data_IF_212970541411
#
_entry.id   IF_212970541411
#
_cell.length_a   1.000
_cell.length_b   1.000
_cell.length_c   1.000
_cell.angle_alpha   90.00
_cell.angle_beta   90.00
_cell.angle_gamma   90.00
#
_symmetry.space_group_name_H-M   'P 1'
#
loop_
_entity.id
_entity.type
_entity.pdbx_description
1 polymer ?
#
# COMPACT_ATOMS: atom_id res chain seq x y z
N UNK A 1 4.17 29.67 -25.26
CA UNK A 1 3.85 28.25 -25.16
C UNK A 1 5.45 27.08 -24.48
N UNK A 2 4.70 26.43 -23.38
CA UNK A 2 5.92 25.64 -22.77
C UNK A 2 5.68 24.39 -22.96
N UNK A 3 6.64 23.74 -23.12
CA UNK A 3 7.37 22.99 -23.63
C UNK A 3 7.37 22.32 -21.61
N UNK A 4 6.37 20.97 -21.68
CA UNK A 4 6.19 20.23 -20.60
C UNK A 4 7.99 19.32 -21.03
N UNK A 5 8.43 19.51 -20.47
CA UNK A 5 10.21 18.31 -20.45
C UNK A 5 9.27 17.41 -20.12
N UNK A 6 8.91 15.98 -20.41
CA UNK A 6 8.12 14.76 -20.21
C UNK A 6 9.60 13.93 -19.89
N UNK A 7 10.61 14.62 -19.18
CA UNK A 7 12.14 13.99 -19.67
C UNK A 7 12.62 13.49 -18.00
N UNK A 8 11.44 14.02 -16.74
CA UNK A 8 12.48 14.38 -15.43
C UNK A 8 11.79 13.19 -14.43
N UNK A 9 10.61 12.43 -15.03
CA UNK A 9 9.95 11.28 -14.62
C UNK A 9 10.34 9.75 -14.70
N UNK A 10 10.94 9.55 -15.59
CA UNK A 10 11.52 8.11 -16.31
C UNK A 10 13.13 7.51 -15.59
N UNK A 11 12.67 6.43 -15.24
CA UNK A 11 14.17 5.64 -15.18
C UNK A 11 15.10 5.40 -15.92
N UNK A 12 16.08 5.11 -16.44
CA UNK A 12 16.75 4.72 -17.08
C UNK A 12 17.18 2.98 -16.01
N UNK A 13 17.63 1.99 -17.05
CA UNK A 13 18.58 1.42 -16.24
C UNK A 13 19.31 0.97 -14.93
N UNK A 14 20.19 2.14 -15.08
CA UNK A 14 21.19 2.25 -13.82
C UNK A 14 19.93 2.74 -12.68
N UNK A 15 19.71 3.83 -13.27
CA UNK A 15 18.69 4.71 -11.43
C UNK A 15 17.57 3.33 -11.29
N UNK A 16 17.02 3.21 -12.16
CA UNK A 16 15.97 1.98 -11.87
C UNK A 16 16.68 0.88 -10.79
N UNK A 17 18.13 0.52 -11.47
CA UNK A 17 18.64 -0.64 -10.72
C UNK A 17 18.71 -0.44 -9.16
N UNK A 18 19.46 1.18 -9.17
CA UNK A 18 19.59 1.55 -8.06
C UNK A 18 18.50 2.03 -6.94
N UNK A 19 17.43 2.26 -7.59
CA UNK A 19 15.72 2.21 -6.84
C UNK A 19 15.61 1.35 -6.31
N UNK A 20 15.64 0.00 -7.07
CA UNK A 20 15.22 -1.54 -6.61
C UNK A 20 16.12 -2.33 -6.31
N UNK A 21 17.26 -1.70 -6.00
CA UNK A 21 18.63 -2.67 -5.11
C UNK A 21 18.55 -3.92 -6.35
N UNK A 22 18.93 -3.48 -7.43
CA UNK A 22 19.17 -4.72 -8.56
C UNK A 22 20.38 -4.51 -9.05
N UNK A 23 20.75 -5.41 -9.92
CA UNK A 23 21.81 -5.44 -10.89
C UNK A 23 21.45 -4.29 -12.10
N UNK A 24 21.82 -3.95 -12.75
CA UNK A 24 21.70 -3.68 -13.93
C UNK A 24 21.16 -4.11 -14.93
N UNK A 25 22.26 -5.38 -14.86
CA UNK A 25 21.94 -6.70 -15.80
C UNK A 25 20.61 -7.44 -15.36
N UNK A 26 19.98 -7.21 -14.26
CA UNK A 26 18.61 -8.41 -13.83
C UNK A 26 17.45 -7.64 -14.45
N UNK A 27 17.50 -5.99 -14.37
CA UNK A 27 16.73 -5.31 -14.88
C UNK A 27 16.63 -4.81 -16.39
N UNK A 28 18.05 -4.76 -16.97
CA UNK A 28 17.81 -5.49 -18.31
C UNK A 28 16.99 -6.66 -18.96
N UNK A 29 17.29 -7.79 -18.08
CA UNK A 29 16.74 -9.06 -18.35
C UNK A 29 15.42 -9.04 -18.53
N UNK A 30 14.73 -8.71 -16.89
CA UNK A 30 13.24 -8.44 -16.98
C UNK A 30 12.80 -7.62 -17.94
N UNK A 31 12.97 -6.63 -18.27
CA UNK A 31 12.61 -5.56 -19.72
C UNK A 31 12.55 -6.67 -21.03
N UNK A 32 13.98 -6.75 -21.35
CA UNK A 32 13.77 -7.91 -22.29
C UNK A 32 12.96 -8.79 -22.32
N UNK A 33 12.37 -9.14 -21.64
CA UNK A 33 11.45 -10.35 -21.42
C UNK A 33 10.08 -10.02 -21.26
N UNK A 34 9.55 -8.42 -21.10
CA UNK A 34 8.46 -8.00 -21.22
C UNK A 34 7.87 -8.64 -19.57
N UNK A 35 8.78 -8.62 -18.15
CA UNK A 35 8.54 -8.47 -16.89
C UNK A 35 8.73 -7.92 -16.05
N UNK A 36 8.59 -6.64 -16.73
CA UNK A 36 8.86 -4.99 -16.48
C UNK A 36 8.07 -4.11 -16.89
N UNK A 37 7.52 -2.96 -16.35
CA UNK A 37 6.96 -2.44 -18.03
C UNK A 37 8.21 -1.26 -17.88
N UNK A 38 8.24 -1.17 -19.53
CA UNK A 38 9.66 -0.31 -20.08
C UNK A 38 9.07 -0.44 -21.43
N UNK A 39 9.49 1.18 -22.08
CA UNK A 39 9.87 1.33 -23.25
C UNK A 39 11.19 1.40 -23.76
N UNK A 40 11.15 1.62 -25.28
CA UNK A 40 12.34 2.00 -25.74
C UNK A 40 12.02 3.12 -26.69
N UNK A 41 13.21 4.38 -26.09
CA UNK A 41 13.13 5.86 -26.90
C UNK A 41 14.44 5.95 -26.96
N UNK A 42 14.73 6.19 -28.18
CA UNK A 42 16.45 6.30 -29.05
C UNK A 42 16.72 4.93 -28.77
N UNK A 43 16.62 3.62 -28.84
CA UNK A 43 17.05 2.74 -28.75
C UNK A 43 17.03 2.03 -27.31
N UNK A 44 17.38 3.11 -25.64
CA UNK A 44 17.54 2.98 -24.63
C UNK A 44 16.52 2.42 -24.07
N UNK A 45 16.53 1.15 -23.14
CA UNK A 45 15.23 1.43 -21.98
C UNK A 45 14.98 2.62 -21.30
N UNK A 46 13.70 2.93 -21.46
CA UNK A 46 13.29 3.65 -20.23
C UNK A 46 11.76 2.95 -19.33
N UNK A 47 11.77 3.50 -18.03
CA UNK A 47 10.72 3.15 -17.06
C UNK A 47 9.54 4.14 -16.54
N UNK A 48 8.77 4.42 -16.74
CA UNK A 48 7.32 5.35 -15.88
C UNK A 48 7.84 4.97 -14.41
N UNK A 49 8.14 6.32 -14.04
CA UNK A 49 7.74 6.19 -12.04
C UNK A 49 6.72 5.50 -11.75
N UNK A 50 5.32 5.90 -12.18
CA UNK A 50 4.05 5.49 -12.13
C UNK A 50 3.81 3.94 -12.69
N UNK A 51 4.65 3.47 -13.71
CA UNK A 51 3.89 2.33 -14.04
C UNK A 51 5.28 1.07 -13.28
N UNK A 52 6.28 1.88 -13.03
CA UNK A 52 6.80 0.51 -11.94
C UNK A 52 6.67 1.01 -10.64
N UNK A 53 5.95 1.84 -10.12
CA UNK A 53 5.22 1.90 -8.81
C UNK A 53 4.05 0.76 -8.87
N UNK A 54 3.57 1.08 -9.52
CA UNK A 54 2.13 0.07 -9.57
C UNK A 54 2.83 -1.26 -10.29
N UNK A 55 3.38 -1.78 -11.17
CA UNK A 55 4.34 -3.34 -10.92
C UNK A 55 4.73 -3.84 -9.62
N UNK A 56 5.64 -2.87 -8.30
CA UNK A 56 6.07 -3.17 -7.49
C UNK A 56 4.81 -3.32 -6.22
N UNK A 57 3.38 -2.58 -6.07
CA UNK A 57 2.07 -3.19 -5.49
C UNK A 57 1.71 -4.21 -6.34
N UNK A 58 1.66 -4.61 -7.17
CA UNK A 58 0.44 -5.93 -7.72
C UNK A 58 1.74 -7.10 -7.40
N UNK A 59 3.09 -6.77 -7.53
CA UNK A 59 4.28 -7.40 -7.19
C UNK A 59 3.96 -8.11 -6.04
N UNK A 60 4.05 -7.07 -4.33
CA UNK A 60 3.53 -7.16 -3.13
C UNK A 60 2.51 -7.95 -2.97
N UNK A 61 0.91 -7.39 -3.62
CA UNK A 61 0.24 -8.26 -3.67
C UNK A 61 -0.04 -9.94 -4.00
N UNK A 62 0.75 -9.87 -4.54
CA UNK A 62 0.95 -11.52 -5.42
C UNK A 62 2.27 -12.08 -4.68
N UNK A 63 3.25 -11.92 -3.74
CA UNK A 63 4.21 -12.41 -3.32
C UNK A 63 3.81 -13.14 -1.93
N UNK A 64 4.72 -14.00 -1.92
CA UNK A 64 4.93 -15.13 -0.85
C UNK A 64 6.12 -14.23 0.18
N UNK A 65 5.59 -14.43 1.96
CA UNK A 65 6.09 -13.96 2.86
C UNK A 65 7.45 -13.80 2.73
N UNK A 66 8.83 -14.49 2.42
CA UNK A 66 10.16 -14.52 1.95
C UNK A 66 10.16 -13.66 0.68
N UNK A 67 9.83 -13.70 0.23
CA UNK A 67 9.39 -12.53 -1.03
C UNK A 67 9.13 -11.15 -0.54
N UNK A 68 8.28 -11.07 0.27
CA UNK A 68 7.50 -9.80 1.01
C UNK A 68 8.75 -9.20 1.66
N UNK A 69 9.10 -10.08 2.67
CA UNK A 69 10.47 -9.45 3.21
C UNK A 69 11.73 -9.21 2.72
N UNK A 70 11.84 -9.91 1.89
CA UNK A 70 13.20 -9.49 0.77
C UNK A 70 12.60 -8.07 -0.05
N UNK A 71 11.76 -7.82 0.19
CA UNK A 71 11.12 -6.38 -0.17
C UNK A 71 11.12 -5.29 0.38
N UNK A 72 10.78 -5.51 1.83
CA UNK A 72 10.95 -4.75 2.13
C UNK A 72 12.11 -4.21 3.07
N UNK A 73 12.84 -5.32 3.33
CA UNK A 73 14.53 -4.95 3.22
C UNK A 73 15.44 -4.10 2.54
N UNK A 74 15.19 -4.39 1.45
CA UNK A 74 15.64 -4.16 -0.42
C UNK A 74 14.92 -2.38 -0.19
N UNK A 75 13.84 -2.75 0.50
CA UNK A 75 13.10 -0.70 0.60
C UNK A 75 13.93 -0.45 1.85
N UNK A 76 14.09 -0.86 3.04
CA UNK A 76 14.32 -0.17 4.07
C UNK A 76 15.80 0.66 3.66
N UNK A 77 16.43 -0.19 3.08
CA UNK A 77 18.13 -0.13 2.36
C UNK A 77 18.33 1.36 1.60
N UNK A 78 17.42 1.59 1.31
CA UNK A 78 16.97 3.03 0.06
C UNK A 78 17.29 3.91 0.98
N UNK A 79 17.02 4.28 1.83
CA UNK A 79 16.82 5.57 3.17
C UNK A 79 17.62 5.44 4.25
N UNK A 80 19.14 5.28 4.16
CA UNK A 80 20.23 4.68 4.84
C UNK A 80 20.33 5.88 6.28
N UNK A 81 19.82 7.57 5.76
CA UNK A 81 20.04 8.37 5.99
C UNK A 81 18.47 8.92 6.64
N UNK A 82 17.52 8.28 6.52
CA UNK A 82 16.18 8.82 6.79
C UNK A 82 15.68 8.11 7.90
N UNK A 83 16.03 8.72 9.60
CA UNK A 83 15.93 7.40 11.16
C UNK A 83 14.57 7.03 10.95
N UNK A 84 13.92 7.36 10.66
CA UNK A 84 12.22 6.67 10.75
C UNK A 84 12.39 5.51 10.41
N UNK A 85 12.08 4.62 11.44
CA UNK A 85 11.57 3.29 11.42
C UNK A 85 10.06 3.48 11.50
N UNK A 86 9.34 3.49 10.03
CA UNK A 86 8.23 3.39 9.64
C UNK A 86 7.47 2.35 10.40
N UNK A 87 6.76 2.12 11.42
CA UNK A 87 5.98 1.16 12.14
C UNK A 87 4.71 1.33 11.98
N UNK A 88 3.79 0.75 11.42
CA UNK A 88 2.32 0.12 10.91
C UNK A 88 1.58 0.37 12.40
N UNK A 89 2.43 0.18 13.54
CA UNK A 89 1.65 0.64 14.86
C UNK A 89 1.25 1.95 15.07
N UNK A 90 2.73 2.95 14.62
CA UNK A 90 2.67 4.68 15.38
C UNK A 90 1.66 4.76 13.93
N UNK A 91 1.45 4.85 12.60
CA UNK A 91 0.59 4.78 11.66
C UNK A 91 -0.73 4.69 12.45
N UNK A 92 -1.21 3.89 12.93
CA UNK A 92 -2.43 3.23 12.90
C UNK A 92 -2.93 3.19 14.89
N UNK A 93 -2.99 4.51 15.43
CA UNK A 93 -4.12 5.07 16.96
C UNK A 93 -5.32 4.04 16.65
N UNK A 94 -5.68 4.04 17.80
CA UNK A 94 -6.87 3.25 18.06
C UNK A 94 -7.94 3.74 17.57
N UNK A 95 -7.89 5.50 17.43
CA UNK A 95 -8.81 6.10 16.92
C UNK A 95 -9.15 5.74 15.82
N UNK A 96 -8.17 5.10 14.78
CA UNK A 96 -8.11 5.08 13.77
C UNK A 96 -8.52 3.57 13.11
N UNK A 97 -9.09 3.28 14.07
CA UNK A 97 -9.72 1.29 14.10
C UNK A 97 -11.31 1.27 14.53
N UNK A 98 -11.58 0.99 13.53
CA UNK A 98 -13.66 0.81 13.78
C UNK A 98 -14.08 -1.01 13.63
N UNK A 99 -13.87 -1.32 14.68
CA UNK A 99 -14.96 -2.63 14.83
C UNK A 99 -16.20 -2.82 15.48
N UNK A 100 -17.00 -3.02 15.06
CA UNK A 100 -17.15 -3.29 13.58
C UNK A 100 -17.41 -1.54 12.90
N UNK A 101 -17.05 -1.80 11.33
CA UNK A 101 -16.92 -0.54 10.60
C UNK A 101 -18.48 -0.95 9.99
N UNK A 102 -19.10 0.72 10.51
CA UNK A 102 -20.65 0.57 9.96
C UNK A 102 -20.54 1.09 8.45
N UNK A 103 -20.27 -0.12 7.79
CA UNK A 103 -20.14 0.18 6.41
C UNK A 103 -21.11 -1.06 5.61
N UNK A 104 -21.79 -1.20 4.77
CA UNK A 104 -22.65 -2.14 3.71
C UNK A 104 -22.24 -2.13 2.54
N UNK A 105 -21.68 -0.83 1.39
CA UNK A 105 -20.96 -1.29 -0.06
C UNK A 105 -19.88 -0.99 0.30
N UNK A 106 -19.30 -0.95 -1.23
CA UNK A 106 -17.82 -0.40 -1.22
C UNK A 106 -17.95 1.10 -0.77
N UNK A 107 -18.63 1.73 -1.78
CA UNK A 107 -18.58 3.17 -1.57
C UNK A 107 -18.63 4.03 0.03
N UNK A 108 -19.10 3.39 0.44
CA UNK A 108 -19.49 3.31 2.44
C UNK A 108 -18.40 2.81 3.04
N UNK A 109 -17.46 1.94 2.04
CA UNK A 109 -16.32 1.47 2.75
C UNK A 109 -15.49 2.37 3.08
N UNK A 110 -14.78 3.00 1.43
CA UNK A 110 -14.04 3.91 1.14
C UNK A 110 -14.65 4.95 1.93
N UNK A 111 -15.07 5.64 1.81
CA UNK A 111 -16.25 6.71 2.74
C UNK A 111 -15.42 7.25 4.18
N UNK A 112 -16.30 5.74 4.75
CA UNK A 112 -15.62 5.16 6.53
C UNK A 112 -14.26 5.21 6.87
N UNK A 113 -13.82 4.52 6.00
CA UNK A 113 -12.30 4.39 6.43
C UNK A 113 -11.41 5.60 5.70
N UNK A 114 -11.51 6.43 4.97
CA UNK A 114 -11.17 8.13 4.81
C UNK A 114 -11.48 9.03 6.55
N UNK A 115 -13.28 8.96 6.54
CA UNK A 115 -13.45 9.74 7.92
C UNK A 115 -12.49 9.11 8.39
N UNK A 116 -12.35 8.16 9.44
CA UNK A 116 -11.80 7.53 10.22
C UNK A 116 -9.93 7.90 10.31
N UNK A 117 -9.50 7.97 9.05
CA UNK A 117 -7.89 8.18 8.74
C UNK A 117 -8.23 9.71 9.37
N UNK A 118 -9.02 10.45 9.08
CA UNK A 118 -9.06 12.07 9.45
C UNK A 118 -9.39 12.64 10.70
N UNK A 119 -9.63 11.15 11.80
CA UNK A 119 -10.15 11.69 13.06
C UNK A 119 -8.15 11.63 13.90
N UNK A 120 -7.41 11.81 12.97
CA UNK A 120 -5.75 12.17 13.59
C UNK A 120 -5.22 13.23 13.15
N UNK A 121 -6.42 14.49 12.48
CA UNK A 121 -6.31 15.21 12.31
C UNK A 121 -4.90 15.17 11.15
N UNK A 122 -3.68 14.58 10.93
CA UNK A 122 -3.24 14.34 9.87
C UNK A 122 -3.68 14.22 8.49
N UNK A 123 -4.62 13.69 8.28
CA UNK A 123 -5.61 14.12 6.47
C UNK A 123 -6.83 14.58 6.83
N UNK A 124 -6.37 16.14 6.03
CA UNK A 124 -7.19 17.27 6.10
C UNK A 124 -8.58 17.15 5.26
N UNK A 125 -8.52 16.33 4.08
CA UNK A 125 -9.27 16.71 3.14
C UNK A 125 -10.05 14.93 2.67
N UNK A 126 -10.22 14.37 3.78
CA UNK A 126 -11.33 13.00 3.97
C UNK A 126 -12.37 12.92 2.30
N UNK A 127 -12.47 14.01 1.72
CA UNK A 127 -13.43 13.60 0.41
C UNK A 127 -12.83 13.43 -0.47
N UNK A 128 -11.63 14.19 -0.51
CA UNK A 128 -10.53 14.45 -1.84
C UNK A 128 -10.03 13.25 -1.62
N UNK A 129 -9.67 12.05 -0.75
CA UNK A 129 -8.65 11.33 -0.23
C UNK A 129 -9.86 9.88 -1.00
N UNK A 130 -11.26 10.39 -0.60
CA UNK A 130 -11.76 9.17 -0.47
C UNK A 130 -12.51 8.94 -2.40
N UNK A 131 -11.84 9.74 -2.97
CA UNK A 131 -11.77 9.73 -4.22
C UNK A 131 -11.09 9.73 -5.08
N UNK A 132 -9.95 9.67 -4.12
CA UNK A 132 -8.38 9.27 -5.33
C UNK A 132 -8.30 7.81 -5.13
N UNK A 133 -8.87 6.78 -3.64
CA UNK A 133 -9.34 5.69 -3.41
C UNK A 133 -10.26 4.83 -3.92
N UNK A 134 -11.29 5.82 -4.86
CA UNK A 134 -12.12 5.36 -5.49
C UNK A 134 -11.58 5.09 -7.09
N UNK A 135 -11.06 6.33 -7.52
CA UNK A 135 -10.22 6.00 -8.80
C UNK A 135 -9.15 5.14 -8.86
N UNK A 136 -8.70 4.46 -7.85
CA UNK A 136 -7.74 3.60 -8.15
C UNK A 136 -8.32 1.93 -7.95
N UNK A 137 -9.23 2.22 -7.15
CA UNK A 137 -10.39 0.91 -7.05
C UNK A 137 -10.82 0.58 -8.26
N UNK A 138 -11.48 1.67 -9.09
CA UNK A 138 -12.48 1.29 -9.91
C UNK A 138 -11.09 0.81 -11.66
N UNK A 139 -9.79 1.23 -11.23
CA UNK A 139 -8.68 0.63 -12.20
C UNK A 139 -8.59 -0.50 -11.77
N UNK A 140 -8.74 -1.20 -10.77
CA UNK A 140 -8.04 -2.48 -10.95
C UNK A 140 -8.39 -2.80 -9.10
N UNK A 141 -9.12 -3.17 -8.51
CA UNK A 141 -9.68 -3.65 -7.42
C UNK A 141 -8.30 -4.28 -6.73
N UNK A 142 -8.28 -3.53 -5.17
CA UNK A 142 -7.22 -3.86 -4.21
C UNK A 142 -7.85 -5.23 -3.11
N UNK A 143 -9.14 -5.54 -3.60
CA UNK A 143 -9.30 -6.68 -2.93
C UNK A 143 -8.50 -7.98 -3.02
N UNK A 144 -8.08 -8.73 -2.05
CA UNK A 144 -7.27 -10.18 -2.11
C UNK A 144 -8.28 -11.29 -1.96
N UNK A 145 -8.17 -12.16 -2.47
CA UNK A 145 -8.76 -13.72 -2.21
C UNK A 145 -8.96 -14.39 -0.71
N UNK A 146 -8.48 -13.42 0.30
CA UNK A 146 -8.40 -13.70 1.86
C UNK A 146 -9.25 -13.18 2.32
N UNK A 147 -10.20 -11.75 1.39
CA UNK A 147 -11.12 -11.28 2.29
C UNK A 147 -10.67 -10.07 2.90
N UNK A 148 -9.29 -9.62 2.18
CA UNK A 148 -8.66 -8.25 2.90
C UNK A 148 -8.56 -7.14 1.32
N UNK A 149 -9.02 -6.01 1.85
CA UNK A 149 -8.31 -4.85 0.64
C UNK A 149 -7.55 -3.86 1.07
N UNK A 150 -6.44 -3.67 0.54
CA UNK A 150 -5.10 -2.72 1.16
C UNK A 150 -5.47 -1.15 0.24
N UNK A 151 -6.50 -0.26 0.75
CA UNK A 151 -7.29 0.77 0.02
C UNK A 151 -6.11 1.84 -0.01
N UNK A 152 -5.63 2.16 -1.04
CA UNK A 152 -4.96 3.30 -1.05
C UNK A 152 -5.24 4.32 -2.31
N UNK A 153 -4.79 5.79 -2.09
CA UNK A 153 -4.68 6.31 -3.25
C UNK A 153 -3.69 6.09 -4.61
N UNK A 154 -3.67 6.36 -5.73
CA UNK A 154 -2.58 5.56 -7.23
C UNK A 154 -1.68 6.89 -6.67
N UNK A 155 -1.60 7.26 -5.92
CA UNK A 155 -0.35 8.27 -5.98
C UNK A 155 -0.26 9.49 -4.38
N UNK A 156 0.64 9.66 -3.33
CA UNK A 156 0.73 9.81 -2.31
C UNK A 156 0.03 11.30 -2.61
N UNK A 157 -1.04 11.91 -1.65
CA UNK A 157 -1.93 12.84 -1.62
C UNK A 157 -1.25 13.97 -0.41
N UNK A 158 -0.19 14.16 -1.09
CA UNK A 158 0.69 15.25 0.26
C UNK A 158 0.20 16.60 0.48
N UNK A 159 -0.98 17.42 -0.42
CA UNK A 159 -1.33 18.22 -0.28
C UNK A 159 -2.08 18.44 0.66
N UNK A 160 -2.81 17.54 1.07
CA UNK A 160 -3.68 16.66 1.92
C UNK A 160 -3.60 16.19 3.31
N UNK A 161 -2.18 16.06 3.25
CA UNK A 161 -1.37 14.76 4.25
C UNK A 161 -0.40 15.52 4.48
N UNK A 162 -0.46 15.63 5.99
CA UNK A 162 0.30 16.08 6.91
C UNK A 162 1.50 15.27 7.43
N UNK A 163 1.60 14.13 7.77
CA UNK A 163 2.28 12.40 7.81
C UNK A 163 1.23 11.71 7.43
N UNK A 164 1.97 10.57 7.62
CA UNK A 164 1.43 9.23 7.16
C UNK A 164 0.43 8.24 8.37
N UNK A 165 -0.70 8.30 7.46
CA UNK A 165 -1.66 7.55 8.72
C UNK A 165 -2.28 6.64 8.11
N UNK A 166 -2.66 5.52 8.56
CA UNK A 166 -3.75 4.50 8.77
C UNK A 166 -4.94 4.25 9.26
N UNK A 167 -5.86 3.49 8.45
CA UNK A 167 -7.31 3.20 9.19
C UNK A 167 -7.29 1.80 9.10
N UNK A 168 -7.85 1.24 9.91
CA UNK A 168 -8.44 -0.20 9.95
C UNK A 168 -9.63 -0.73 10.26
N UNK A 169 -10.72 -0.76 9.33
CA UNK A 169 -12.06 -1.49 9.36
C UNK A 169 -12.65 -2.96 9.40
N UNK A 170 -12.84 -3.24 10.61
CA UNK A 170 -13.49 -4.90 10.15
C UNK A 170 -15.32 -5.17 10.37
N UNK A 171 -15.83 -5.19 8.95
CA UNK A 171 -17.41 -5.64 8.92
C UNK A 171 -17.71 -6.73 9.94
N UNK A 172 -18.85 -6.59 10.24
CA UNK A 172 -19.30 -8.07 10.56
C UNK A 172 -20.28 -9.06 9.54
N UNK A 173 -20.22 -8.34 8.16
CA UNK A 173 -20.48 -9.27 7.51
C UNK A 173 -18.99 -8.77 5.78
N UNK A 174 -19.37 -9.60 5.21
CA UNK A 174 -18.15 -9.51 4.38
C UNK A 174 -18.63 -9.07 3.15
N UNK A 175 -18.46 -7.94 2.16
CA UNK A 175 -19.17 -6.84 1.58
C UNK A 175 -18.20 -7.22 0.29
N UNK A 176 -19.43 -7.30 -1.34
CA UNK A 176 -18.62 -7.11 -2.25
C UNK A 176 -17.78 -6.11 -2.75
N UNK A 177 -16.06 -6.37 -2.57
CA UNK A 177 -15.50 -5.04 -2.96
C UNK A 177 -14.47 -4.98 -4.49
N UNK A 178 -14.47 -6.05 -4.71
CA UNK A 178 -14.50 -6.08 -6.79
C UNK A 178 -13.29 -7.57 -6.24
N UNK A 179 -12.91 -7.96 -7.85
CA UNK A 179 -11.90 -9.01 -7.87
C UNK A 179 -13.00 -10.37 -8.48
N UNK A 180 -12.88 -11.23 -8.08
CA UNK A 180 -13.16 -12.84 -8.83
C UNK A 180 -14.75 -13.05 -7.96
N UNK A 181 -15.15 -12.54 -7.44
CA UNK A 181 -16.28 -12.68 -6.63
C UNK A 181 -16.51 -12.32 -5.38
N UNK A 182 -15.13 -12.50 -4.40
CA UNK A 182 -14.88 -12.69 -3.00
C UNK A 182 -15.75 -12.05 -2.22
N UNK A 183 -15.96 -12.18 -0.62
CA UNK A 183 -16.45 -11.02 -0.21
C UNK A 183 -15.08 -10.23 1.09
N UNK A 184 -15.11 -9.15 0.98
CA UNK A 184 -13.90 -8.56 2.16
C UNK A 184 -14.78 -8.27 3.65
N UNK A 185 -14.06 -8.65 4.67
CA UNK A 185 -15.03 -7.64 5.57
C UNK A 185 -13.16 -7.43 6.24
N UNK A 186 -12.10 -7.36 5.92
CA UNK A 186 -10.81 -6.35 6.65
C UNK A 186 -10.77 -5.58 5.45
N UNK A 187 -10.58 -4.18 6.02
CA UNK A 187 -10.11 -3.03 5.36
C UNK A 187 -8.45 -2.20 5.64
N UNK A 188 -8.00 -1.99 5.11
CA UNK A 188 -6.82 -1.32 5.40
C UNK A 188 -6.68 -0.22 4.88
N UNK A 189 -6.56 0.98 5.42
CA UNK A 189 -6.47 2.12 4.60
C UNK A 189 -4.96 3.02 4.88
N UNK A 190 -4.01 2.77 3.53
CA UNK A 190 -2.84 3.48 3.77
C UNK A 190 -2.81 4.88 2.79
N UNK A 191 -2.23 5.65 3.39
CA UNK A 191 -2.08 7.18 3.04
C UNK A 191 -0.43 7.49 3.22
N UNK A 192 -0.03 7.48 2.62
CA UNK A 192 1.40 7.65 2.52
C UNK A 192 1.46 9.61 2.22
N UNK A 193 2.86 9.75 2.45
CA UNK A 193 3.25 11.38 1.66
C UNK A 193 4.31 10.92 0.73
N UNK A 194 4.60 10.36 0.79
CA UNK A 194 5.70 9.85 -0.99
C UNK A 194 5.52 8.18 -1.17
N UNK A 195 6.03 7.95 -2.61
CA UNK A 195 6.18 6.56 -2.70
C UNK A 195 6.29 5.59 -2.20
N UNK A 196 7.49 5.61 -1.57
CA UNK A 196 8.80 5.05 -0.85
C UNK A 196 8.05 4.25 0.59
N UNK A 197 7.36 5.17 1.29
CA UNK A 197 6.55 4.96 2.43
C UNK A 197 5.46 4.03 2.25
N UNK A 198 4.50 4.48 1.27
CA UNK A 198 3.82 3.97 0.65
C UNK A 198 4.53 2.45 0.32
N UNK A 199 4.92 2.19 -0.68
CA UNK A 199 5.77 0.55 -0.86
C UNK A 199 5.86 -0.31 0.37
N UNK A 200 6.47 0.39 1.25
CA UNK A 200 7.23 -0.33 2.95
C UNK A 200 5.72 -0.52 3.71
N UNK A 201 5.33 0.64 3.65
CA UNK A 201 3.82 0.06 4.70
C UNK A 201 3.15 -1.13 3.98
N UNK A 202 2.60 -1.43 2.61
CA UNK A 202 2.23 -1.59 1.74
C UNK A 202 2.44 -3.42 2.00
N UNK A 203 4.16 -3.48 1.57
CA UNK A 203 5.06 -4.46 2.06
C UNK A 203 4.18 -5.23 3.79
N UNK A 204 5.08 -3.97 4.44
CA UNK A 204 4.84 -4.71 5.64
C UNK A 204 3.17 -5.46 6.10
N UNK A 205 2.04 -4.69 5.67
CA UNK A 205 1.18 -5.10 6.14
C UNK A 205 0.53 -6.22 5.23
N UNK A 206 1.22 -6.49 4.15
CA UNK A 206 0.98 -7.73 3.29
C UNK A 206 1.65 -8.86 4.27
N UNK A 207 2.48 -8.68 4.81
CA UNK A 207 3.48 -9.98 5.35
C UNK A 207 2.52 -9.89 6.66
N UNK A 208 2.08 -8.89 7.25
CA UNK A 208 1.32 -9.37 8.69
C UNK A 208 -0.03 -10.23 8.02
N UNK A 209 -0.92 -9.81 7.09
CA UNK A 209 -1.75 -10.60 6.25
C UNK A 209 -1.81 -11.94 5.56
N UNK A 210 -0.36 -12.20 5.46
CA UNK A 210 0.19 -13.59 5.40
C UNK A 210 0.15 -14.39 5.83
N UNK A 211 -0.17 -14.39 6.88
CA UNK A 211 -0.21 -15.10 8.42
C UNK A 211 -1.85 -15.98 8.43
N UNK A 212 -2.28 -16.88 8.08
CA UNK A 212 -3.79 -16.74 8.24
C UNK A 212 -4.03 -17.07 9.88
N UNK A 213 -3.28 -17.67 10.63
CA UNK A 213 -3.53 -17.80 11.57
C UNK A 213 -3.91 -16.50 12.55
N UNK A 214 -2.93 -15.78 12.64
CA UNK A 214 -2.97 -13.74 12.80
C UNK A 214 -4.04 -13.36 12.21
N UNK A 215 -4.49 -13.82 10.74
CA UNK A 215 -5.23 -12.63 10.44
C UNK A 215 -6.72 -13.10 10.41
N UNK A 216 -7.26 -14.34 11.20
CA UNK A 216 -8.10 -15.35 11.87
C UNK A 216 -8.54 -14.39 13.05
N UNK A 217 -7.26 -14.50 13.95
CA UNK A 217 -7.49 -13.63 14.89
C UNK A 217 -7.69 -12.18 15.20
N UNK A 218 -7.29 -11.42 14.27
CA UNK A 218 -7.54 -10.35 13.52
C UNK A 218 -9.36 -9.98 13.29
N UNK A 219 -9.67 -10.99 12.59
CA UNK A 219 -10.75 -10.65 12.52
C UNK A 219 -12.26 -11.49 13.48
N UNK A 220 -11.65 -11.77 14.90
CA UNK A 220 -12.03 -12.16 15.48
C UNK A 220 -11.97 -11.17 17.37
N UNK A 221 -11.07 -10.11 16.35
CA UNK A 221 -11.27 -8.97 17.54
C UNK A 221 -12.44 -8.50 18.08
N UNK A 222 -12.91 -8.08 19.18
CA UNK A 222 -14.30 -7.63 20.06
C UNK A 222 -14.34 -6.25 19.74
N UNK A 223 -13.11 -5.15 19.71
CA UNK A 223 -13.26 -4.03 19.52
C UNK A 223 -11.88 -3.74 19.10
N UNK A 224 -11.29 -2.33 18.76
CA UNK A 224 -10.23 -1.81 18.41
C UNK A 224 -9.02 -1.59 19.12
N UNK A 225 -9.37 -2.16 20.48
CA UNK A 225 -8.11 -1.91 21.50
C UNK A 225 -7.18 -3.38 21.00
N UNK A 226 -8.18 -4.50 20.77
CA UNK A 226 -7.67 -5.55 20.68
C UNK A 226 -7.73 -5.88 19.68
N UNK A 227 -8.05 -5.07 18.46
CA UNK A 227 -7.10 -5.09 16.99
C UNK A 227 -6.01 -4.17 16.88
N UNK A 228 -5.89 -3.30 17.81
CA UNK A 228 -4.48 -2.91 17.88
C UNK A 228 -3.31 -3.51 18.28
N UNK A 229 -3.97 -4.08 19.18
CA UNK A 229 -2.47 -4.97 20.43
C UNK A 229 -2.38 -6.19 18.88
N UNK A 230 -2.87 -6.90 18.67
CA UNK A 230 -2.76 -7.83 17.69
C UNK A 230 -2.12 -7.25 16.60
N UNK A 231 -2.20 -6.05 15.74
CA UNK A 231 -1.15 -5.08 15.20
C UNK A 231 0.28 -5.39 15.62
N UNK A 232 -0.27 -4.58 16.91
CA UNK A 232 1.35 -4.24 17.62
C UNK A 232 1.77 -5.42 17.75
N UNK A 233 1.71 -6.85 18.23
CA UNK A 233 2.48 -7.46 18.47
C UNK A 233 3.07 -8.08 17.16
N UNK A 234 2.08 -8.51 15.93
CA UNK A 234 2.50 -8.55 15.26
C UNK A 234 3.58 -7.76 14.16
N UNK A 235 3.48 -6.84 14.42
CA UNK A 235 4.58 -5.33 13.80
C UNK A 235 5.72 -5.83 14.59
N UNK A 236 5.79 -5.69 15.79
CA UNK A 236 7.03 -5.97 16.57
C UNK A 236 7.56 -7.61 16.44
N UNK A 237 7.12 -8.16 15.83
CA UNK A 237 7.29 -10.03 15.43
C UNK A 237 8.22 -9.32 14.44
N UNK A 238 7.79 -9.04 13.14
CA UNK A 238 8.87 -8.66 11.71
C UNK A 238 9.69 -7.44 11.86
N UNK A 239 9.86 -7.18 13.02
CA UNK A 239 11.11 -6.57 12.97
C UNK A 239 12.05 -7.34 13.35
N UNK A 240 12.13 -8.31 14.13
CA UNK A 240 13.21 -9.18 14.99
C UNK A 240 13.54 -10.31 13.58
#
# INVERSE_FOLDING_TARGET
MAIYSVADDDFDISSLAAHLHMLPTQISKLADRGKIPARRIGGQWRFSRAEIHHWLEERIGLSNADELAAMETNLERTQADAHENLSVTAMLPVDTIAVPLAARTRGSVITGMCELAATTGMLWDAGKMAEAVTAREDMHPTALDIGVALLHPRRPQSSILGEPVMALGLTSQGIPFGGAGGLTDVFFLLAATNDHEHLRVLARVSRMIAEPEWLASLRSASDAVEARQLIRQRDEELED
#
